data_IF_691947358105
#
_entry.id   IF_691947358105
#
_cell.length_a   1.000
_cell.length_b   1.000
_cell.length_c   1.000
_cell.angle_alpha   90.00
_cell.angle_beta   90.00
_cell.angle_gamma   90.00
#
_symmetry.space_group_name_H-M   'P 1'
#
loop_
_entity.id
_entity.type
_entity.pdbx_description
1 polymer ?
#
# COMPACT_ATOMS: atom_id res chain seq x y z
N UNK A 1 -28.77 17.03 14.82
CA UNK A 1 -26.98 16.24 15.69
C UNK A 1 -26.47 15.05 14.66
N UNK A 2 -26.07 15.05 14.28
CA UNK A 2 -24.89 13.62 13.39
C UNK A 2 -24.21 13.21 15.03
N UNK A 3 -25.04 11.69 15.62
CA UNK A 3 -24.13 11.20 16.64
C UNK A 3 -22.45 10.51 15.95
N UNK A 4 -21.49 11.12 16.62
CA UNK A 4 -20.54 11.15 15.96
C UNK A 4 -19.85 9.56 16.17
N UNK A 5 -20.16 8.42 15.23
CA UNK A 5 -19.64 7.09 15.60
C UNK A 5 -18.24 7.19 15.51
N UNK A 6 -18.41 6.43 16.38
CA UNK A 6 -16.49 5.86 17.08
C UNK A 6 -16.07 5.07 16.04
N UNK A 7 -14.43 5.50 15.84
CA UNK A 7 -13.52 4.65 14.74
C UNK A 7 -13.89 3.19 14.61
N UNK A 8 -14.38 2.60 15.56
CA UNK A 8 -14.46 1.46 15.78
C UNK A 8 -16.16 0.69 14.74
N UNK A 9 -17.13 1.50 14.72
CA UNK A 9 -18.43 1.88 13.78
C UNK A 9 -17.57 0.90 12.72
N UNK A 10 -19.17 0.50 11.89
CA UNK A 10 -18.50 -0.38 10.26
C UNK A 10 -18.57 0.72 9.25
N UNK A 11 -19.26 1.90 9.48
CA UNK A 11 -19.51 3.08 8.83
C UNK A 11 -18.09 3.92 8.25
N UNK A 12 -17.33 3.73 9.56
CA UNK A 12 -16.29 4.16 9.43
C UNK A 12 -15.12 3.61 8.67
N UNK A 13 -15.52 2.00 8.66
CA UNK A 13 -14.53 0.80 8.06
C UNK A 13 -14.22 1.95 6.35
N UNK A 14 -15.00 2.76 5.70
CA UNK A 14 -14.77 3.26 3.78
C UNK A 14 -13.44 4.02 4.29
N UNK A 15 -12.91 4.63 5.51
CA UNK A 15 -12.16 5.61 5.88
C UNK A 15 -10.89 4.95 5.84
N UNK A 16 -10.53 3.77 6.23
CA UNK A 16 -9.01 2.88 6.44
C UNK A 16 -8.58 2.58 4.92
N UNK A 17 -7.68 2.65 4.69
CA UNK A 17 -6.75 2.66 3.47
C UNK A 17 -6.06 1.17 3.62
N UNK A 18 -6.43 0.84 2.46
CA UNK A 18 -4.80 -0.62 2.26
C UNK A 18 -3.23 0.11 2.32
N UNK A 19 -2.27 -0.37 3.23
CA UNK A 19 -0.81 0.27 3.56
C UNK A 19 -0.35 -1.12 3.32
N UNK A 20 1.03 -0.78 3.25
CA UNK A 20 1.96 -1.74 3.11
C UNK A 20 2.96 -0.95 2.21
N UNK A 21 4.15 -1.90 1.55
CA UNK A 21 5.35 -1.53 0.64
C UNK A 21 4.94 -1.47 -0.69
N UNK A 22 5.64 -0.30 -1.36
CA UNK A 22 5.69 -0.92 -3.14
C UNK A 22 6.97 -1.61 -2.96
N UNK A 23 7.36 -2.58 -3.73
CA UNK A 23 8.24 -3.39 -4.08
C UNK A 23 8.27 -3.22 -5.51
N UNK A 24 9.47 -3.00 -5.90
CA UNK A 24 9.84 -2.99 -7.60
C UNK A 24 11.22 -3.99 -7.16
N UNK A 25 10.47 -5.30 -8.29
CA UNK A 25 11.06 -6.17 -8.91
C UNK A 25 12.31 -5.74 -9.97
N UNK A 26 13.80 -5.21 -9.88
CA UNK A 26 14.85 -4.46 -11.04
C UNK A 26 15.32 -5.51 -11.44
N UNK A 27 14.98 -6.88 -11.29
CA UNK A 27 16.45 -8.09 -12.52
C UNK A 27 15.03 -9.18 -12.40
N UNK A 28 14.62 -9.00 -13.73
CA UNK A 28 13.28 -9.90 -14.48
C UNK A 28 14.01 -10.60 -15.46
N UNK A 29 15.30 -11.73 -15.18
CA UNK A 29 16.34 -12.62 -15.48
C UNK A 29 15.33 -14.15 -15.78
N UNK A 30 15.69 -14.90 -16.63
CA UNK A 30 15.10 -16.47 -16.59
C UNK A 30 15.85 -16.75 -14.97
N UNK A 31 14.97 -17.42 -13.72
CA UNK A 31 15.16 -18.00 -13.26
C UNK A 31 15.17 -16.92 -11.42
N UNK A 32 15.33 -15.70 -11.81
CA UNK A 32 14.55 -14.78 -11.19
C UNK A 32 13.15 -14.46 -10.68
N UNK A 33 11.84 -14.92 -10.88
CA UNK A 33 10.92 -15.28 -10.30
C UNK A 33 11.05 -16.12 -9.15
N UNK A 34 11.61 -17.12 -9.12
CA UNK A 34 11.89 -18.14 -7.69
C UNK A 34 11.85 -17.32 -6.80
N UNK A 35 12.99 -16.54 -6.67
CA UNK A 35 13.67 -15.39 -5.95
C UNK A 35 12.92 -14.08 -5.37
N UNK A 36 11.86 -13.83 -6.27
CA UNK A 36 11.16 -12.86 -6.09
C UNK A 36 10.29 -13.33 -5.47
N UNK A 37 9.19 -14.27 -5.97
CA UNK A 37 8.13 -14.74 -4.79
C UNK A 37 8.77 -15.50 -3.28
N UNK A 38 9.77 -15.87 -3.56
CA UNK A 38 10.17 -15.91 -2.10
C UNK A 38 10.49 -14.85 -1.25
N UNK A 39 10.90 -13.53 -1.64
CA UNK A 39 11.19 -12.41 -1.32
C UNK A 39 9.93 -11.63 -1.15
N UNK A 40 8.93 -11.94 -1.62
CA UNK A 40 7.44 -11.27 -1.47
C UNK A 40 6.41 -12.46 -0.02
N UNK A 41 6.72 -13.48 -0.14
CA UNK A 41 6.62 -14.40 1.03
C UNK A 41 7.24 -14.73 2.42
N UNK A 42 8.56 -13.68 2.04
CA UNK A 42 9.02 -13.53 3.18
C UNK A 42 8.76 -12.62 4.18
N UNK A 43 8.72 -11.34 3.36
CA UNK A 43 8.39 -10.14 3.93
C UNK A 43 7.01 -10.00 4.08
N UNK A 44 6.11 -10.92 3.34
CA UNK A 44 4.30 -11.13 4.02
C UNK A 44 4.49 -11.78 5.65
N UNK A 45 5.19 -12.84 5.36
CA UNK A 45 4.93 -13.74 6.92
C UNK A 45 5.89 -13.14 8.04
N UNK A 46 7.26 -12.28 7.37
CA UNK A 46 7.52 -11.33 8.82
C UNK A 46 6.96 -10.45 9.09
N UNK A 47 6.09 -10.09 8.29
CA UNK A 47 5.40 -8.55 8.64
C UNK A 47 4.30 -9.26 9.77
N UNK A 48 3.65 -10.00 8.97
CA UNK A 48 3.09 -10.84 10.07
C UNK A 48 3.12 -11.19 11.42
N UNK A 49 4.54 -12.11 11.51
CA UNK A 49 5.10 -12.01 12.51
C UNK A 49 5.08 -10.87 13.50
N UNK A 50 5.34 -9.63 13.13
CA UNK A 50 6.09 -8.44 14.03
C UNK A 50 4.69 -8.27 14.29
N UNK A 51 3.46 -8.21 13.61
CA UNK A 51 2.54 -7.83 14.57
C UNK A 51 2.32 -8.87 15.64
N UNK A 52 2.48 -10.02 16.22
CA UNK A 52 2.29 -10.87 16.91
C UNK A 52 3.10 -10.22 18.61
N UNK A 53 3.67 -9.19 18.34
CA UNK A 53 4.57 -8.66 19.38
C UNK A 53 3.19 -7.97 20.05
N UNK A 54 1.84 -7.15 19.19
CA UNK A 54 0.86 -6.73 20.13
C UNK A 54 -0.61 -7.60 20.26
N UNK A 55 -0.23 -8.88 20.12
CA UNK A 55 -1.38 -10.19 20.25
C UNK A 55 -1.09 -10.13 21.92
N UNK A 56 0.04 -9.79 22.47
CA UNK A 56 -0.19 -10.08 23.92
C UNK A 56 0.39 -8.81 24.60
N UNK A 57 0.35 -7.60 23.75
CA UNK A 57 0.46 -6.33 24.33
C UNK A 57 -1.38 -5.89 25.24
N UNK A 58 -1.56 -5.46 26.48
CA UNK A 58 -2.58 -4.75 26.74
C UNK A 58 -3.24 -3.84 26.56
N UNK A 59 -2.42 -3.03 26.11
CA UNK A 59 -2.80 -1.46 25.87
C UNK A 59 -2.54 -1.49 24.75
N UNK A 60 -2.58 -2.73 24.07
CA UNK A 60 -2.59 -2.45 21.91
C UNK A 60 -4.39 -3.01 22.03
N UNK A 61 -5.22 -2.05 21.24
CA UNK A 61 -6.54 -2.55 20.62
C UNK A 61 -6.50 -3.68 19.85
N UNK A 62 -7.00 -5.21 20.45
CA UNK A 62 -7.02 -6.20 19.11
C UNK A 62 -7.60 -6.16 18.09
N UNK A 63 -8.89 -5.35 18.22
CA UNK A 63 -9.77 -5.07 17.19
C UNK A 63 -8.84 -4.27 15.68
N UNK A 64 -8.11 -3.24 16.33
CA UNK A 64 -7.30 -2.27 15.72
C UNK A 64 -6.03 -2.86 15.40
N UNK A 65 -5.59 -3.96 15.75
CA UNK A 65 -4.26 -4.80 15.28
C UNK A 65 -5.02 -5.31 14.09
N UNK A 66 -5.92 -6.00 14.46
CA UNK A 66 -6.49 -7.21 13.51
C UNK A 66 -6.95 -6.33 12.33
N UNK A 67 -7.34 -4.98 12.35
CA UNK A 67 -7.85 -4.10 11.10
C UNK A 67 -6.30 -4.14 10.37
N UNK A 68 -5.01 -3.70 10.97
CA UNK A 68 -4.14 -3.46 10.67
C UNK A 68 -3.54 -4.53 9.37
N UNK A 69 -4.18 -5.93 10.50
CA UNK A 69 -2.99 -7.33 9.63
C UNK A 69 -4.37 -6.94 8.13
N UNK A 70 -5.74 -7.11 8.08
CA UNK A 70 -6.38 -7.22 6.93
C UNK A 70 -5.78 -6.16 5.93
N UNK A 71 -5.61 -5.01 6.24
CA UNK A 71 -5.50 -4.06 5.40
C UNK A 71 -3.87 -3.90 5.02
N UNK A 72 -2.73 -4.71 5.57
CA UNK A 72 -1.67 -5.03 4.72
C UNK A 72 -1.48 -5.31 3.68
N UNK A 73 -0.88 -4.64 2.48
CA UNK A 73 -0.91 -5.40 1.20
C UNK A 73 0.95 -5.38 0.60
N UNK A 74 1.49 -6.23 -0.03
CA UNK A 74 2.48 -5.77 -0.84
C UNK A 74 2.13 -5.47 -2.37
N UNK A 75 2.71 -3.94 -2.69
CA UNK A 75 2.30 -3.85 -3.68
C UNK A 75 3.61 -3.80 -5.22
N UNK A 76 3.46 -5.26 -5.18
CA UNK A 76 4.20 -6.16 -5.74
C UNK A 76 4.70 -5.52 -7.79
N UNK A 77 5.17 -4.72 -8.07
CA UNK A 77 5.79 -4.44 -9.13
C UNK A 77 6.66 -5.15 -9.92
N UNK A 78 6.57 -5.27 -11.19
CA UNK A 78 7.40 -5.70 -12.66
C UNK A 78 7.43 -4.80 -13.03
N UNK A 79 8.35 -3.89 -13.29
CA UNK A 79 8.77 -2.83 -14.55
C UNK A 79 9.84 -3.74 -15.32
N UNK A 80 9.08 -3.76 -16.51
CA UNK A 80 10.25 -4.88 -17.34
C UNK A 80 11.15 -3.81 -18.02
N UNK A 81 10.84 -2.08 -18.28
CA UNK A 81 11.67 -1.03 -18.55
C UNK A 81 12.22 -0.38 -17.33
N UNK A 82 13.29 -1.10 -16.53
CA UNK A 82 14.22 0.12 -15.69
C UNK A 82 14.76 0.55 -16.85
N UNK A 83 15.05 2.32 -16.69
CA UNK A 83 16.64 2.80 -17.61
C UNK A 83 17.89 2.63 -16.95
N UNK A 84 18.56 1.71 -18.05
CA UNK A 84 19.50 0.96 -17.57
C UNK A 84 20.77 2.01 -17.39
N UNK A 85 21.34 1.82 -16.46
CA UNK A 85 22.89 2.66 -15.99
C UNK A 85 22.03 3.24 -14.38
N UNK A 86 21.26 3.73 -13.77
CA UNK A 86 20.24 4.20 -12.69
C UNK A 86 20.92 3.74 -11.52
N UNK A 87 21.58 4.04 -10.53
CA UNK A 87 21.63 3.83 -9.32
C UNK A 87 20.26 3.95 -8.19
N UNK A 88 20.35 3.26 -7.29
CA UNK A 88 18.95 3.13 -6.58
C UNK A 88 18.38 4.49 -6.09
N UNK A 89 19.42 5.55 -5.93
CA UNK A 89 18.71 6.65 -5.98
C UNK A 89 17.90 7.57 -7.02
N UNK A 90 18.58 6.84 -7.86
CA UNK A 90 18.25 7.73 -9.03
C UNK A 90 16.40 6.61 -9.98
N UNK A 91 16.60 5.27 -9.23
CA UNK A 91 15.47 4.33 -9.32
C UNK A 91 14.48 5.00 -8.63
N UNK A 92 14.83 5.28 -7.19
CA UNK A 92 13.73 5.90 -6.07
C UNK A 92 12.72 6.78 -7.11
N UNK A 93 14.20 7.82 -7.27
CA UNK A 93 13.31 9.60 -8.03
C UNK A 93 12.43 8.96 -9.32
N UNK A 94 13.05 8.01 -10.30
CA UNK A 94 12.14 7.52 -11.50
C UNK A 94 11.03 7.01 -10.95
N UNK A 95 10.27 6.01 -10.13
CA UNK A 95 9.34 6.16 -9.60
C UNK A 95 8.64 6.54 -8.75
N UNK A 96 9.28 7.40 -8.01
CA UNK A 96 8.17 8.93 -7.39
C UNK A 96 7.36 9.57 -8.43
N UNK A 97 8.86 10.11 -8.90
CA UNK A 97 8.29 10.72 -10.15
C UNK A 97 7.06 10.01 -11.30
N UNK A 98 7.15 8.92 -11.45
CA UNK A 98 6.36 8.28 -12.09
C UNK A 98 4.94 7.75 -11.82
N UNK A 99 4.97 7.75 -10.18
CA UNK A 99 4.08 7.47 -9.58
C UNK A 99 2.92 8.94 -9.44
N UNK A 100 3.95 9.99 -9.50
CA UNK A 100 3.28 11.42 -8.67
C UNK A 100 2.16 11.33 -10.25
N UNK A 101 2.52 11.15 -11.11
CA UNK A 101 1.61 11.50 -12.16
C UNK A 101 0.46 10.43 -12.08
N UNK A 102 0.50 9.34 -11.82
CA UNK A 102 -0.43 8.60 -11.60
C UNK A 102 -1.32 8.93 -10.09
N UNK A 103 -1.03 9.01 -9.12
CA UNK A 103 -1.95 9.52 -8.35
C UNK A 103 -2.57 11.30 -8.50
N UNK A 104 -1.73 11.99 -8.99
CA UNK A 104 -2.37 13.37 -9.90
C UNK A 104 -3.47 13.46 -10.38
N UNK A 105 -3.58 12.12 -11.36
CA UNK A 105 -4.75 11.71 -12.27
C UNK A 105 -5.44 10.85 -11.65
N UNK A 106 -5.19 10.14 -10.70
CA UNK A 106 -6.97 10.09 -9.76
C UNK A 106 -7.23 11.17 -8.87
N UNK A 107 -6.92 12.30 -8.37
CA UNK A 107 -6.81 13.11 -7.68
C UNK A 107 -7.91 14.40 -9.04
N UNK A 108 -7.17 14.20 -9.75
CA UNK A 108 -8.01 15.22 -11.01
C UNK A 108 -9.19 14.59 -11.51
N UNK A 109 -9.35 12.91 -11.48
CA UNK A 109 -10.36 12.12 -11.85
C UNK A 109 -11.59 12.73 -10.55
N UNK A 110 -11.21 12.07 -9.45
CA UNK A 110 -11.97 12.70 -8.40
C UNK A 110 -12.42 13.68 -8.35
N UNK A 111 -12.11 15.17 -8.33
CA UNK A 111 -12.55 16.32 -8.33
C UNK A 111 -13.19 16.77 -9.22
N UNK A 112 -13.12 16.56 -10.67
CA UNK A 112 -13.80 16.82 -11.65
C UNK A 112 -15.10 15.86 -11.71
N UNK A 113 -14.95 14.35 -11.08
CA UNK A 113 -16.50 13.85 -10.85
C UNK A 113 -17.60 14.42 -10.01
N UNK A 114 -16.72 14.65 -9.09
CA UNK A 114 -17.24 15.69 -8.09
C UNK A 114 -17.84 16.84 -8.08
N UNK A 115 -17.22 17.85 -8.80
CA UNK A 115 -17.82 19.05 -9.56
C UNK A 115 -18.92 18.85 -10.46
N UNK A 116 -19.16 17.84 -11.18
CA UNK A 116 -19.75 17.76 -11.87
C UNK A 116 -21.24 17.35 -11.86
N UNK A 117 -21.14 16.74 -10.50
CA UNK A 117 -22.29 15.95 -9.80
C UNK A 117 -22.73 16.72 -9.22
N UNK A 118 -22.15 18.14 -8.66
CA UNK A 118 -22.60 19.37 -7.69
C UNK A 118 -23.35 20.08 -8.43
N UNK A 119 -23.38 20.11 -9.92
CA UNK A 119 -23.88 21.27 -10.34
C UNK A 119 -24.91 21.00 -11.84
N UNK A 120 -26.02 20.22 -11.53
CA UNK A 120 -27.65 19.96 -11.58
C UNK A 120 -28.05 19.83 -11.14
#
# INVERSE_FOLDING_TARGET
MTQYKGRKHPDNFQYYRRWGFAIYRMYCGPDSDKHWNMLLDALRRQTMLAFGCFEDDEESDQGDVQRLKELFFLDAREDPVLPDGLDVAGIREFYKNKNSISIDTWRTTSITTVSLLMNR
#
